data_IF_276307182475
#
_entry.id   IF_276307182475
#
_cell.length_a   1.000
_cell.length_b   1.000
_cell.length_c   1.000
_cell.angle_alpha   90.00
_cell.angle_beta   90.00
_cell.angle_gamma   90.00
#
_symmetry.space_group_name_H-M   'P 1'
#
loop_
_entity.id
_entity.type
_entity.pdbx_description
1 polymer ?
#
# COMPACT_ATOMS: atom_id res chain seq x y z
N UNK A 1 13.72 -26.88 13.96
CA UNK A 1 12.91 -26.01 13.44
C UNK A 1 12.98 -24.98 14.90
N UNK A 2 13.16 -23.77 14.26
CA UNK A 2 13.06 -22.72 15.25
C UNK A 2 11.87 -22.34 15.38
N UNK A 3 10.77 -21.32 16.41
CA UNK A 3 9.69 -20.84 15.89
C UNK A 3 9.60 -20.06 15.27
N UNK A 4 8.51 -19.57 14.25
CA UNK A 4 8.15 -18.88 13.25
C UNK A 4 8.67 -17.35 13.80
N UNK A 5 9.12 -17.21 15.37
CA UNK A 5 9.19 -16.27 15.85
C UNK A 5 9.75 -15.10 15.14
N UNK A 6 10.64 -15.29 14.47
CA UNK A 6 11.53 -14.24 13.96
C UNK A 6 11.36 -13.81 12.73
N UNK A 7 10.03 -14.56 11.78
CA UNK A 7 9.45 -14.15 10.43
C UNK A 7 7.88 -13.36 10.78
N UNK A 8 7.46 -13.49 12.34
CA UNK A 8 5.86 -13.53 12.16
C UNK A 8 6.08 -11.25 12.07
N UNK A 9 5.08 -10.99 11.98
CA UNK A 9 4.47 -9.35 11.80
C UNK A 9 5.16 -9.01 13.55
N UNK A 10 4.78 -9.66 14.13
CA UNK A 10 5.00 -8.81 15.24
C UNK A 10 7.16 -8.58 15.38
N UNK A 11 7.46 -9.17 14.91
CA UNK A 11 8.97 -9.45 15.56
C UNK A 11 10.09 -8.52 13.50
N UNK A 12 9.06 -8.82 12.52
CA UNK A 12 9.31 -7.89 11.81
C UNK A 12 9.23 -6.16 11.77
N UNK A 13 8.07 -6.00 12.33
CA UNK A 13 7.32 -4.64 12.81
C UNK A 13 6.62 -4.41 13.60
N UNK A 14 7.84 -4.55 14.56
CA UNK A 14 7.49 -4.54 16.08
C UNK A 14 6.74 -3.03 16.57
N UNK A 15 6.99 -1.95 15.98
CA UNK A 15 6.43 -0.35 16.08
C UNK A 15 4.55 -0.81 15.02
N UNK A 16 4.22 -1.75 14.47
CA UNK A 16 3.31 -1.99 14.39
C UNK A 16 2.04 -2.55 15.83
N UNK A 17 2.69 -3.00 16.71
CA UNK A 17 2.17 -3.50 17.62
C UNK A 17 2.07 -2.33 19.19
N UNK A 18 3.06 -1.21 18.94
CA UNK A 18 3.28 0.06 19.16
C UNK A 18 2.30 1.00 18.94
N UNK A 19 1.42 0.96 17.94
CA UNK A 19 0.88 1.71 17.01
C UNK A 19 -0.86 1.08 17.19
N UNK A 20 -0.82 0.08 18.00
CA UNK A 20 -2.74 -0.35 18.31
C UNK A 20 -2.73 -1.53 17.39
N UNK A 21 -1.72 -1.97 16.41
CA UNK A 21 -1.85 -2.81 15.21
C UNK A 21 -2.61 -2.55 13.99
N UNK A 22 -3.28 -1.32 14.13
CA UNK A 22 -4.44 -1.07 13.10
C UNK A 22 -3.84 -0.17 12.05
N UNK A 23 -3.86 -1.02 10.56
CA UNK A 23 -4.01 -0.30 9.35
C UNK A 23 -5.18 -0.63 9.81
N UNK A 24 -6.12 0.78 8.55
CA UNK A 24 -7.71 0.54 8.07
C UNK A 24 -7.32 -0.98 7.12
N UNK A 25 -8.38 -1.67 8.07
CA UNK A 25 -9.02 -3.00 6.66
C UNK A 25 -8.12 -4.30 6.97
N UNK A 26 -6.40 -3.91 7.02
CA UNK A 26 -5.76 -4.42 7.18
C UNK A 26 -5.16 -5.44 8.52
N UNK A 27 -5.38 -6.99 7.56
CA UNK A 27 -4.93 -7.96 8.82
C UNK A 27 -3.76 -8.77 8.77
N UNK A 28 -2.93 -8.47 9.73
CA UNK A 28 -1.43 -8.92 9.22
C UNK A 28 -1.53 -10.65 10.05
N UNK A 29 -0.79 -11.08 9.69
CA UNK A 29 -1.03 -12.87 9.91
C UNK A 29 0.01 -12.84 11.50
N UNK A 30 -0.72 -13.52 12.65
CA UNK A 30 -0.44 -13.82 13.83
C UNK A 30 0.82 -15.41 13.70
N UNK A 31 0.48 -16.16 13.44
CA UNK A 31 1.24 -17.16 13.14
C UNK A 31 1.97 -17.86 12.31
N UNK A 32 1.69 -16.90 11.04
CA UNK A 32 2.37 -17.24 9.82
C UNK A 32 3.49 -16.01 9.77
N UNK A 33 4.65 -16.21 8.28
CA UNK A 33 5.46 -15.77 8.28
C UNK A 33 4.66 -14.52 7.36
N UNK A 34 5.44 -13.33 7.34
CA UNK A 34 4.65 -11.80 6.84
C UNK A 34 4.62 -12.19 5.43
N UNK A 35 5.80 -12.51 4.83
CA UNK A 35 5.83 -12.96 3.29
C UNK A 35 4.44 -13.56 2.42
N UNK A 36 3.99 -14.41 3.18
CA UNK A 36 2.93 -14.53 2.94
C UNK A 36 1.65 -13.86 2.73
N UNK A 37 1.70 -12.45 3.18
CA UNK A 37 0.97 -11.63 2.28
C UNK A 37 1.14 -11.47 0.82
N UNK A 38 2.23 -12.00 0.38
CA UNK A 38 2.43 -11.30 -0.91
C UNK A 38 2.06 -12.36 -2.29
N UNK A 39 1.66 -13.47 -1.76
CA UNK A 39 0.58 -14.45 -1.96
C UNK A 39 -0.39 -14.33 -2.81
N UNK A 40 -0.61 -13.58 -4.14
CA UNK A 40 -1.89 -13.43 -4.74
C UNK A 40 -3.06 -14.40 -4.28
N UNK A 41 -2.79 -15.49 -4.62
CA UNK A 41 -3.52 -16.76 -4.30
C UNK A 41 -4.02 -16.76 -3.02
N UNK A 42 -3.74 -16.33 -1.59
CA UNK A 42 -4.06 -16.52 -0.22
C UNK A 42 -5.10 -15.60 -0.17
N UNK A 43 -6.33 -16.20 0.18
CA UNK A 43 -7.19 -15.82 1.07
C UNK A 43 -7.08 -14.61 2.02
N UNK A 44 -6.29 -14.60 2.77
CA UNK A 44 -5.62 -13.61 3.51
C UNK A 44 -4.45 -12.72 3.00
N UNK A 45 -4.49 -12.81 2.23
CA UNK A 45 -3.16 -12.09 1.15
C UNK A 45 -3.72 -10.73 1.02
N UNK A 46 -2.51 -9.87 0.72
CA UNK A 46 -2.84 -8.56 0.85
C UNK A 46 -3.57 -7.85 -0.49
N UNK A 47 -3.40 -8.59 -2.02
CA UNK A 47 -4.20 -8.81 -2.87
C UNK A 47 -5.57 -8.94 -2.75
N UNK A 48 -6.09 -9.95 -2.05
CA UNK A 48 -7.55 -10.51 -1.69
C UNK A 48 -8.05 -8.98 -0.19
N UNK A 49 -7.26 -8.70 0.54
CA UNK A 49 -7.91 -8.38 1.48
C UNK A 49 -7.93 -7.24 1.47
N UNK A 50 -7.39 -6.09 0.48
CA UNK A 50 -7.77 -5.19 -0.30
C UNK A 50 -8.82 -4.83 -1.34
N UNK A 51 -9.08 -6.18 -2.16
CA UNK A 51 -10.09 -6.43 -2.66
C UNK A 51 -11.40 -6.63 -2.23
N UNK A 52 -11.37 -7.05 -0.65
CA UNK A 52 -12.49 -6.80 0.13
C UNK A 52 -12.81 -5.87 0.26
N UNK A 53 -11.92 -4.79 1.27
CA UNK A 53 -12.07 -3.38 1.42
C UNK A 53 -13.04 -2.99 0.36
N UNK A 54 -12.36 -2.53 -0.78
CA UNK A 54 -12.94 -2.01 -1.50
C UNK A 54 -14.10 -2.19 -2.58
N UNK A 55 -14.55 -3.62 -1.94
CA UNK A 55 -16.28 -4.22 -2.41
C UNK A 55 -17.30 -3.02 -1.57
N UNK A 56 -16.40 -2.91 -0.29
CA UNK A 56 -17.01 -2.10 0.95
C UNK A 56 -17.06 -0.44 0.22
N UNK A 57 -16.25 -0.24 -0.03
CA UNK A 57 -15.47 1.42 0.14
C UNK A 57 -16.09 1.60 -0.85
N UNK A 58 -15.73 1.11 -2.60
CA UNK A 58 -15.70 1.68 -3.50
C UNK A 58 -14.95 2.53 -4.27
N UNK A 59 -14.91 3.00 -5.15
CA UNK A 59 -13.92 4.35 -5.49
C UNK A 59 -14.26 5.36 -4.89
N UNK A 60 -13.04 6.53 -4.85
CA UNK A 60 -13.01 8.15 -4.51
C UNK A 60 -11.60 8.37 -5.45
N UNK A 61 -12.13 9.29 -6.15
CA UNK A 61 -10.91 10.22 -7.15
C UNK A 61 -11.55 11.43 -7.41
N UNK A 62 -11.52 12.46 -6.20
CA UNK A 62 -12.55 13.79 -6.20
C UNK A 62 -10.74 15.07 -6.25
N UNK A 63 -10.97 15.83 -7.11
CA UNK A 63 -10.27 16.98 -6.62
C UNK A 63 -8.51 16.71 -7.00
N UNK A 64 -8.66 15.91 -8.27
CA UNK A 64 -7.47 15.76 -8.66
C UNK A 64 -7.40 16.41 -9.69
N UNK A 65 -5.87 16.86 -9.96
CA UNK A 65 -5.41 17.45 -11.05
C UNK A 65 -5.66 16.95 -12.62
N UNK A 66 -6.09 17.63 -13.91
CA UNK A 66 -6.50 17.34 -15.16
C UNK A 66 -5.62 16.47 -15.68
N UNK A 67 -4.22 16.42 -14.80
CA UNK A 67 -3.03 15.42 -15.91
C UNK A 67 -3.10 13.99 -14.97
N UNK A 68 -3.77 13.66 -14.00
CA UNK A 68 -4.34 12.51 -13.42
C UNK A 68 -4.97 11.40 -14.01
N UNK A 69 -4.31 10.28 -14.28
CA UNK A 69 -4.37 9.65 -15.37
C UNK A 69 -5.30 8.00 -14.33
N UNK A 70 -6.49 7.37 -14.45
CA UNK A 70 -6.94 6.55 -13.86
C UNK A 70 -7.32 5.53 -14.83
N UNK A 71 -6.59 3.64 -14.49
CA UNK A 71 -7.64 2.95 -14.66
C UNK A 71 -8.39 2.14 -14.00
N UNK A 72 -9.50 1.96 -13.79
CA UNK A 72 -10.66 1.27 -12.93
C UNK A 72 -10.63 -0.37 -13.44
N UNK A 73 -10.39 -0.55 -14.77
CA UNK A 73 -10.51 -1.89 -15.67
C UNK A 73 -10.03 -3.14 -15.39
N UNK A 74 -9.41 -3.24 -14.11
CA UNK A 74 -9.08 -4.24 -13.07
C UNK A 74 -9.86 -4.24 -11.91
N UNK A 75 -10.07 -3.03 -11.34
CA UNK A 75 -10.91 -3.08 -9.93
C UNK A 75 -10.99 -1.24 -9.51
N UNK A 76 -11.45 -0.82 -8.92
CA UNK A 76 -11.63 0.56 -7.80
C UNK A 76 -10.27 0.90 -7.04
N UNK A 77 -10.27 2.23 -7.51
CA UNK A 77 -8.78 3.16 -7.02
C UNK A 77 -10.14 3.98 -5.94
N UNK A 78 -9.50 3.73 -4.64
CA UNK A 78 -9.71 4.64 -3.32
C UNK A 78 -8.88 5.84 -2.62
N UNK A 79 -9.07 7.04 -3.22
CA UNK A 79 -8.36 8.27 -2.46
C UNK A 79 -9.27 7.81 -0.98
N UNK A 80 -8.29 8.21 -0.32
CA UNK A 80 -8.90 8.54 1.07
C UNK A 80 -8.82 10.11 1.21
N UNK A 81 -9.61 10.92 1.46
CA UNK A 81 -9.93 12.15 1.65
C UNK A 81 -8.44 13.02 2.54
N UNK A 82 -8.21 13.72 2.44
CA UNK A 82 -6.83 14.65 2.89
C UNK A 82 -5.28 13.58 2.19
N UNK A 83 -6.00 12.82 1.43
CA UNK A 83 -4.35 12.34 0.85
C UNK A 83 -4.02 12.98 -0.59
N UNK A 84 -2.94 13.43 -0.76
CA UNK A 84 -2.02 14.40 -1.70
C UNK A 84 -1.72 13.65 -3.01
N UNK A 85 -2.12 13.80 -4.34
CA UNK A 85 -2.03 13.40 -5.21
C UNK A 85 -1.20 14.43 -6.11
N UNK A 86 -0.07 14.52 -6.91
CA UNK A 86 0.61 15.27 -7.57
C UNK A 86 0.71 15.49 -9.17
N UNK A 87 0.52 16.30 -9.65
CA UNK A 87 0.15 16.06 -11.44
C UNK A 87 0.92 15.10 -11.76
N UNK A 88 0.48 14.75 -13.41
CA UNK A 88 1.19 13.90 -13.95
C UNK A 88 0.98 12.27 -13.35
N UNK A 89 0.38 11.85 -12.35
CA UNK A 89 0.35 10.54 -11.79
C UNK A 89 -0.33 9.38 -12.40
N UNK A 90 -0.31 8.37 -12.63
CA UNK A 90 -0.93 7.24 -12.81
C UNK A 90 -1.36 6.31 -12.28
N UNK A 91 -2.29 5.92 -11.95
CA UNK A 91 -3.41 5.14 -10.66
C UNK A 91 -4.05 3.96 -11.49
N UNK A 92 -3.40 2.69 -11.38
CA UNK A 92 -4.38 1.21 -11.50
C UNK A 92 -4.91 0.97 -10.80
N UNK A 93 -6.13 0.32 -10.67
CA UNK A 93 -6.90 -0.24 -9.72
C UNK A 93 -7.01 -1.82 -9.86
N UNK A 94 -7.12 -2.62 -8.83
CA UNK A 94 -7.44 -2.07 -7.46
C UNK A 94 -6.67 -1.66 -6.73
N UNK A 95 -7.00 -0.48 -5.96
CA UNK A 95 -5.31 0.46 -5.16
C UNK A 95 -6.58 1.23 -3.74
N UNK A 96 -5.40 1.47 -2.58
CA UNK A 96 -5.82 2.09 -2.00
C UNK A 96 -4.98 3.08 -1.37
N UNK A 97 -4.91 4.63 -1.56
CA UNK A 97 -4.04 5.59 -1.18
C UNK A 97 -4.63 6.73 -0.13
N UNK A 98 -4.12 6.35 1.03
CA UNK A 98 -4.25 7.40 2.31
C UNK A 98 -2.90 8.31 2.39
N UNK A 99 -2.11 8.23 2.01
CA UNK A 99 -0.31 8.52 1.83
C UNK A 99 -0.75 9.84 0.53
N UNK A 100 1.35 10.74 0.43
CA UNK A 100 1.29 11.60 -0.63
C UNK A 100 1.61 10.51 -1.94
N UNK A 101 1.00 10.88 -2.66
CA UNK A 101 1.61 10.17 -4.44
C UNK A 101 2.25 11.51 -5.10
N UNK A 102 3.43 11.57 -5.15
CA UNK A 102 3.96 12.81 -5.86
C UNK A 102 3.95 12.74 -7.56
N UNK A 103 4.64 14.00 -8.15
CA UNK A 103 4.35 14.21 -9.51
C UNK A 103 4.97 12.73 -10.18
N UNK A 104 4.53 12.30 -11.49
CA UNK A 104 4.67 11.63 -12.12
C UNK A 104 5.17 10.49 -11.90
N UNK A 105 4.52 9.62 -10.70
CA UNK A 105 4.54 8.65 -10.10
C UNK A 105 3.64 7.81 -10.82
N UNK A 106 4.09 6.41 -10.46
CA UNK A 106 3.58 5.35 -11.08
C UNK A 106 2.83 4.30 -10.18
N UNK A 107 1.23 4.20 -9.82
CA UNK A 107 0.78 3.27 -9.30
C UNK A 107 0.10 2.21 -9.70
N UNK A 108 0.63 1.05 -9.10
CA UNK A 108 0.10 -0.03 -10.20
C UNK A 108 -1.07 -0.58 -9.18
N UNK A 109 -2.02 -1.55 -9.75
CA UNK A 109 -3.23 -2.50 -9.19
C UNK A 109 -2.26 -3.31 -7.78
N UNK A 110 -3.06 -3.29 -6.91
CA UNK A 110 -2.76 -3.90 -5.76
C UNK A 110 -1.60 -2.91 -4.61
N UNK A 111 -1.89 -2.04 -4.89
CA UNK A 111 -1.09 -0.80 -3.83
C UNK A 111 -1.82 -0.33 -3.30
N UNK A 112 -1.34 -0.50 -1.51
CA UNK A 112 -2.07 -0.03 -0.59
C UNK A 112 -0.90 0.97 0.30
N UNK A 113 -1.05 2.37 -0.15
CA UNK A 113 -0.03 3.01 0.43
C UNK A 113 -0.74 3.82 1.66
N UNK A 114 -0.37 3.40 2.86
CA UNK A 114 -0.87 4.11 3.95
C UNK A 114 -0.81 5.32 4.21
N UNK A 115 -1.07 5.83 5.91
CA UNK A 115 -1.65 7.27 6.22
C UNK A 115 0.20 7.72 6.14
N UNK A 116 0.71 9.27 5.75
CA UNK A 116 2.23 9.31 5.99
C UNK A 116 3.15 8.67 5.03
N UNK A 117 2.85 7.56 4.12
CA UNK A 117 3.52 6.92 3.21
C UNK A 117 4.01 8.15 2.26
N UNK A 118 4.25 7.73 1.32
CA UNK A 118 5.15 8.57 0.44
C UNK A 118 5.34 7.84 -1.08
N UNK A 119 5.06 7.93 -2.57
CA UNK A 119 5.33 7.45 -3.30
C UNK A 119 5.41 8.45 -3.57
N UNK A 120 6.89 8.91 -4.43
CA UNK A 120 7.76 10.02 -4.76
C UNK A 120 7.84 10.49 -6.36
N UNK A 121 8.33 11.24 -6.51
CA UNK A 121 8.64 11.53 -7.64
C UNK A 121 8.94 10.22 -8.91
N UNK A 122 8.38 9.57 -9.54
CA UNK A 122 8.85 8.62 -10.37
C UNK A 122 8.76 7.45 -10.11
N UNK A 123 8.39 7.85 -8.84
CA UNK A 123 8.72 6.35 -8.49
C UNK A 123 7.42 5.29 -8.93
N UNK A 124 7.28 4.04 -9.11
CA UNK A 124 6.38 3.45 -9.37
C UNK A 124 6.53 1.98 -7.99
N UNK A 125 4.72 1.85 -7.69
CA UNK A 125 4.66 0.97 -7.23
C UNK A 125 3.66 -0.22 -7.58
N UNK A 126 4.01 -1.37 -7.14
CA UNK A 126 2.89 -2.56 -7.57
C UNK A 126 2.36 -3.73 -6.46
N UNK A 127 1.42 -4.00 -6.09
CA UNK A 127 1.67 -5.05 -5.38
C UNK A 127 2.07 -4.94 -4.28
N UNK A 128 2.00 -3.95 -3.43
CA UNK A 128 2.99 -3.73 -2.47
C UNK A 128 2.06 -2.82 -1.45
N UNK A 129 2.49 -3.26 -0.22
CA UNK A 129 2.11 -2.37 1.28
C UNK A 129 3.19 -1.44 1.65
N UNK A 130 2.94 0.09 1.34
CA UNK A 130 3.77 0.79 2.81
C UNK A 130 3.03 0.90 3.89
N UNK A 131 3.87 0.84 4.81
CA UNK A 131 2.91 0.89 6.04
C UNK A 131 3.18 2.36 6.47
N UNK A 132 2.62 2.96 7.34
CA UNK A 132 2.58 4.13 7.83
C UNK A 132 4.31 4.77 7.66
N UNK A 133 4.43 6.02 7.13
CA UNK A 133 5.22 6.73 6.98
C UNK A 133 6.50 6.21 6.47
N UNK A 134 6.23 5.02 5.40
CA UNK A 134 7.06 4.50 4.53
C UNK A 134 7.58 5.64 3.42
N UNK A 135 8.98 5.66 3.14
CA UNK A 135 9.13 6.42 1.75
C UNK A 135 9.51 6.00 0.82
N UNK A 136 9.37 5.62 -0.32
CA UNK A 136 10.30 5.67 -1.58
C UNK A 136 10.40 6.89 -2.28
N UNK A 137 10.63 7.65 -2.02
CA UNK A 137 10.57 9.11 -2.40
C UNK A 137 11.16 9.83 -3.61
N UNK A 138 11.78 8.56 -4.29
CA UNK A 138 12.77 9.21 -5.79
C UNK A 138 12.75 8.46 -6.44
N UNK A 139 12.29 8.32 -7.45
CA UNK A 139 12.70 7.04 -8.72
C UNK A 139 12.83 5.80 -8.35
N UNK A 140 12.22 5.10 -6.91
CA UNK A 140 12.43 3.82 -6.76
C UNK A 140 10.90 2.98 -7.62
N UNK A 141 11.54 1.58 -7.73
CA UNK A 141 10.50 0.90 -7.86
C UNK A 141 10.30 -0.13 -6.80
N UNK A 142 8.86 -0.48 -6.48
CA UNK A 142 8.94 -0.96 -5.28
C UNK A 142 7.73 -2.05 -5.45
N UNK A 143 7.84 -3.28 -6.25
CA UNK A 143 6.84 -4.09 -6.58
C UNK A 143 6.67 -5.49 -6.28
N UNK A 144 5.83 -6.19 -5.33
CA UNK A 144 5.46 -7.61 -4.38
C UNK A 144 6.12 -7.43 -3.26
N UNK A 145 5.74 -6.08 -2.25
CA UNK A 145 6.51 -5.95 -1.40
C UNK A 145 6.40 -5.72 -0.05
N UNK A 146 6.77 -5.11 1.31
CA UNK A 146 5.96 -4.80 2.16
C UNK A 146 7.59 -3.75 3.13
N UNK A 147 6.78 -2.24 3.38
CA UNK A 147 8.11 -1.23 3.01
C UNK A 147 7.25 -1.21 4.93
N UNK A 148 8.01 -1.47 5.51
CA UNK A 148 8.22 -1.50 6.95
C UNK A 148 7.73 0.43 7.31
N UNK A 149 7.42 0.25 8.48
CA UNK A 149 7.01 1.85 9.17
C UNK A 149 8.51 2.63 9.29
N UNK A 150 7.56 3.57 8.54
CA UNK A 150 9.22 5.17 8.60
C UNK A 150 10.46 4.58 8.08
N UNK A 151 9.93 3.50 7.12
CA UNK A 151 11.27 3.32 6.57
C UNK A 151 11.49 4.33 5.39
N UNK A 152 12.64 4.74 4.92
CA UNK A 152 13.02 5.41 3.23
C UNK A 152 13.73 4.56 3.19
N UNK A 153 13.37 4.31 1.23
CA UNK A 153 14.20 4.06 0.61
C UNK A 153 15.36 5.13 -0.09
N UNK A 154 16.42 5.19 -0.15
CA UNK A 154 17.45 6.37 -1.17
C UNK A 154 17.10 6.26 -2.10
#
# INVERSE_FOLDING_TARGET
>A
VGPLMDVTAAALFPSLSESGGRVTGLRMPQDEPVWVMLDKSNMSGLAKQLEFLLRGIGSNQRGLDPSVTIDESNGPVHIVDGSLIGPSVHIEGPSYIAGEVRHGAYVRSHSWICRGAVVGHATEVKHSLLLPGAKAPHFNYVGDSILGFGVNLG
#
